data_IF_415106161145
#
_entry.id   IF_415106161145
#
_cell.length_a   1.000
_cell.length_b   1.000
_cell.length_c   1.000
_cell.angle_alpha   90.00
_cell.angle_beta   90.00
_cell.angle_gamma   90.00
#
_symmetry.space_group_name_H-M   'P 1'
#
loop_
_entity.id
_entity.type
_entity.pdbx_description
1 polymer ?
#
# COMPACT_ATOMS: atom_id res chain seq x y z
N UNK A 1 6.38 12.50 29.34
CA UNK A 1 5.19 10.99 29.30
C UNK A 1 5.49 10.85 28.09
N UNK A 2 6.43 9.80 26.98
CA UNK A 2 6.24 9.35 26.03
C UNK A 2 4.76 8.39 25.85
N UNK A 3 4.63 9.13 24.85
CA UNK A 3 3.31 8.05 24.32
C UNK A 3 4.02 6.98 23.75
N UNK A 4 3.73 5.81 24.46
CA UNK A 4 3.91 4.54 23.81
C UNK A 4 2.99 4.72 22.20
N UNK A 5 3.88 4.36 21.74
CA UNK A 5 3.24 4.47 20.01
C UNK A 5 2.97 3.10 20.10
N UNK A 6 1.38 3.37 19.87
CA UNK A 6 0.14 1.77 20.25
C UNK A 6 0.77 0.73 19.36
N UNK A 7 0.56 -0.63 19.51
CA UNK A 7 0.28 -2.05 18.91
C UNK A 7 0.21 -2.56 19.88
N UNK A 8 -0.39 -3.94 19.46
CA UNK A 8 -0.70 -5.45 19.78
C UNK A 8 1.06 -5.76 20.29
N UNK A 9 1.60 -6.26 20.77
CA UNK A 9 2.68 -6.95 21.38
C UNK A 9 2.63 -7.75 19.97
N UNK A 10 3.22 -7.24 18.81
CA UNK A 10 4.19 -7.77 17.67
C UNK A 10 5.33 -6.78 17.87
N UNK A 11 6.28 -6.61 19.11
CA UNK A 11 7.18 -6.34 19.62
C UNK A 11 8.43 -7.00 18.03
N UNK A 12 9.03 -6.05 17.23
CA UNK A 12 10.17 -5.92 16.49
C UNK A 12 10.35 -5.94 15.18
N UNK A 13 8.95 -5.85 14.63
CA UNK A 13 8.61 -6.26 13.09
C UNK A 13 8.78 -4.88 12.56
N UNK A 14 9.71 -4.70 11.23
CA UNK A 14 9.82 -3.05 10.77
C UNK A 14 8.66 -2.47 10.34
N UNK A 15 8.41 -1.53 9.94
CA UNK A 15 7.16 -0.56 9.59
C UNK A 15 7.39 -0.06 8.23
N UNK A 16 6.30 0.09 7.26
CA UNK A 16 7.06 0.89 6.02
C UNK A 16 7.76 -0.56 4.85
N UNK A 17 7.21 -1.76 5.20
CA UNK A 17 7.47 -2.76 4.57
C UNK A 17 6.93 -2.67 3.00
N UNK A 18 6.48 -2.40 2.53
CA UNK A 18 6.48 -1.77 1.10
C UNK A 18 7.35 -0.56 0.41
N UNK A 19 7.93 -0.90 -0.10
CA UNK A 19 8.95 0.90 -0.92
C UNK A 19 8.37 1.12 -1.88
N UNK A 20 7.38 0.08 -2.51
CA UNK A 20 6.57 0.74 -3.52
C UNK A 20 4.98 0.49 -3.49
N UNK A 21 4.92 1.67 -2.02
CA UNK A 21 3.44 1.21 -1.74
C UNK A 21 2.24 1.35 -2.96
N UNK A 22 1.28 0.80 -2.96
CA UNK A 22 0.44 1.22 -4.04
C UNK A 22 -1.18 2.07 -3.19
N UNK A 23 -1.73 2.58 -4.33
CA UNK A 23 -3.15 3.21 -3.81
C UNK A 23 -4.11 2.05 -3.43
N UNK A 24 -4.75 2.09 -2.46
CA UNK A 24 -5.95 0.54 -2.15
C UNK A 24 -6.43 0.91 -3.40
N UNK A 25 -7.00 1.93 -3.92
CA UNK A 25 -8.33 1.23 -5.47
C UNK A 25 -7.25 0.70 -6.11
N UNK A 26 -6.15 0.72 -6.41
CA UNK A 26 -5.54 0.21 -7.39
C UNK A 26 -5.75 -1.45 -6.92
N UNK A 27 -4.95 -1.63 -5.69
CA UNK A 27 -5.38 -3.10 -5.61
C UNK A 27 -6.36 -3.61 -5.50
N UNK A 28 -7.41 -3.01 -5.07
CA UNK A 28 -9.19 -3.20 -4.92
C UNK A 28 -9.08 -3.48 -6.32
N UNK A 29 -8.82 -3.34 -7.32
CA UNK A 29 -9.48 -3.29 -8.38
C UNK A 29 -8.30 -4.40 -9.53
N UNK A 30 -7.29 -5.03 -8.70
CA UNK A 30 -6.48 -6.04 -9.03
C UNK A 30 -6.71 -7.67 -8.08
N UNK A 31 -7.31 -6.81 -7.22
CA UNK A 31 -7.72 -8.22 -6.25
C UNK A 31 -8.91 -8.52 -7.37
N UNK A 32 -9.90 -8.23 -7.73
CA UNK A 32 -11.00 -8.66 -8.72
C UNK A 32 -10.53 -9.46 -9.69
N UNK A 33 -9.43 -8.81 -10.51
CA UNK A 33 -8.83 -8.68 -11.92
C UNK A 33 -7.67 -10.36 -11.91
N UNK A 34 -7.48 -10.42 -10.78
CA UNK A 34 -6.31 -11.23 -10.37
C UNK A 34 -6.47 -12.83 -9.88
N UNK A 35 -7.98 -13.01 -9.56
CA UNK A 35 -8.61 -14.14 -9.22
C UNK A 35 -8.79 -14.94 -10.02
N UNK A 36 -8.37 -16.05 -10.00
CA UNK A 36 -8.39 -17.23 -11.86
C UNK A 36 -6.68 -17.28 -12.17
N UNK A 37 -5.34 -16.04 -12.27
CA UNK A 37 -4.86 -16.08 -12.77
C UNK A 37 -3.58 -16.85 -11.77
N UNK A 38 -2.83 -17.89 -12.64
CA UNK A 38 -1.35 -18.31 -11.94
C UNK A 38 -0.52 -17.77 -11.42
N UNK A 39 -0.12 -17.67 -10.24
CA UNK A 39 1.20 -17.09 -9.69
C UNK A 39 2.05 -17.00 -10.70
N UNK A 40 2.37 -18.07 -11.05
CA UNK A 40 2.92 -18.10 -12.25
C UNK A 40 3.36 -17.16 -13.65
N UNK A 41 1.91 -16.80 -13.54
CA UNK A 41 1.78 -16.01 -15.42
C UNK A 41 1.70 -14.38 -14.67
N UNK A 42 1.48 -13.78 -13.54
CA UNK A 42 1.90 -12.87 -13.16
C UNK A 42 2.97 -12.63 -12.25
N UNK A 43 3.85 -13.48 -12.32
CA UNK A 43 5.35 -13.42 -12.34
C UNK A 43 6.05 -13.35 -13.26
N UNK A 44 5.36 -13.82 -14.33
CA UNK A 44 5.91 -13.71 -15.78
C UNK A 44 5.94 -12.49 -16.07
N UNK A 45 4.96 -12.01 -16.25
CA UNK A 45 4.66 -10.54 -16.62
C UNK A 45 5.51 -9.61 -16.13
N UNK A 46 5.74 -9.46 -14.27
CA UNK A 46 6.81 -8.66 -13.63
C UNK A 46 7.88 -8.48 -13.96
N UNK A 47 8.08 -9.80 -14.25
CA UNK A 47 9.58 -10.51 -14.88
C UNK A 47 10.03 -9.71 -16.50
N UNK A 48 9.08 -9.48 -16.93
CA UNK A 48 9.59 -9.50 -18.74
C UNK A 48 9.75 -7.78 -18.36
N UNK A 49 8.70 -7.03 -17.73
CA UNK A 49 8.45 -5.64 -17.46
C UNK A 49 9.97 -4.97 -16.78
N UNK A 50 10.45 -6.28 -15.83
CA UNK A 50 11.62 -5.73 -15.27
C UNK A 50 12.88 -5.59 -16.07
N UNK A 51 12.92 -6.66 -16.95
CA UNK A 51 14.35 -7.24 -18.17
C UNK A 51 13.91 -6.24 -19.22
N UNK A 52 12.81 -5.57 -19.30
CA UNK A 52 13.12 -4.78 -20.29
C UNK A 52 12.75 -3.13 -20.27
N UNK A 53 13.07 -2.91 -18.86
CA UNK A 53 13.07 -1.58 -18.23
C UNK A 53 13.82 -0.67 -18.75
N UNK A 54 14.89 -0.62 -19.54
CA UNK A 54 16.08 -0.04 -20.10
C UNK A 54 17.08 -0.01 -19.11
N UNK A 55 18.47 0.74 -19.28
CA UNK A 55 19.36 0.97 -18.06
C UNK A 55 18.61 2.96 -17.40
N UNK A 56 19.57 3.07 -16.39
CA UNK A 56 19.32 4.61 -15.99
C UNK A 56 19.49 5.75 -17.30
N UNK A 57 20.27 5.25 -17.99
CA UNK A 57 20.82 6.56 -19.26
C UNK A 57 19.96 6.31 -20.45
N UNK A 58 19.39 5.00 -21.03
CA UNK A 58 18.01 5.25 -21.78
C UNK A 58 17.25 4.03 -20.89
N UNK A 59 15.94 5.21 -20.21
CA UNK A 59 14.52 4.03 -19.49
C UNK A 59 13.67 4.24 -20.67
N UNK A 60 13.13 3.03 -21.15
CA UNK A 60 11.87 2.64 -21.85
C UNK A 60 10.98 3.49 -20.77
N UNK A 61 10.13 4.11 -22.02
CA UNK A 61 9.06 3.95 -21.39
C UNK A 61 7.68 3.15 -21.23
N UNK A 62 7.26 3.13 -20.26
CA UNK A 62 5.95 1.98 -19.79
C UNK A 62 4.18 2.82 -19.48
N UNK A 63 4.46 4.25 -19.85
CA UNK A 63 3.25 5.14 -19.47
C UNK A 63 2.20 4.21 -20.58
N UNK A 64 2.01 4.22 -21.46
CA UNK A 64 0.90 3.87 -22.35
C UNK A 64 0.74 2.43 -22.82
N UNK A 65 0.14 1.55 -21.65
CA UNK A 65 0.02 0.58 -22.17
C UNK A 65 -0.58 -0.03 -23.16
N UNK A 66 -1.70 0.98 -23.99
CA UNK A 66 -2.49 0.30 -25.19
C UNK A 66 -1.13 0.34 -26.55
N UNK A 67 0.31 0.65 -26.39
CA UNK A 67 0.50 0.64 -26.87
C UNK A 67 1.89 -0.34 -26.84
N UNK A 68 2.47 -0.38 -25.19
CA UNK A 68 3.65 -1.75 -25.54
C UNK A 68 2.93 -3.12 -25.25
N UNK A 69 2.13 -2.86 -24.72
CA UNK A 69 1.25 -4.35 -24.14
C UNK A 69 1.56 -4.65 -25.53
N UNK A 70 1.02 -4.49 -27.26
CA UNK A 70 1.07 -5.45 -27.93
C UNK A 70 2.89 -5.04 -28.87
N UNK A 71 3.66 -4.12 -28.13
CA UNK A 71 5.02 -4.05 -28.81
C UNK A 71 5.95 -4.63 -28.46
N UNK A 72 6.08 -5.14 -26.95
CA UNK A 72 6.81 -5.81 -26.10
C UNK A 72 6.54 -7.30 -25.70
N UNK A 73 5.31 -6.92 -25.14
CA UNK A 73 4.82 -8.75 -24.57
C UNK A 73 4.90 -9.27 -25.83
N UNK A 74 4.98 -11.16 -25.29
CA UNK A 74 5.16 -12.11 -26.36
C UNK A 74 3.97 -12.81 -25.56
N UNK A 75 3.07 -13.92 -26.17
CA UNK A 75 2.30 -14.88 -25.70
C UNK A 75 1.60 -14.46 -24.19
N UNK A 76 2.02 -15.47 -23.49
CA UNK A 76 1.08 -15.38 -21.88
C UNK A 76 1.45 -14.08 -20.84
N UNK A 77 2.51 -13.21 -21.35
CA UNK A 77 2.98 -11.97 -20.44
C UNK A 77 1.79 -11.04 -21.20
N UNK A 78 1.65 -10.81 -22.32
CA UNK A 78 0.74 -10.08 -23.73
C UNK A 78 -0.59 -10.30 -23.02
N UNK A 79 -1.25 -12.13 -22.45
CA UNK A 79 -2.72 -12.30 -22.55
C UNK A 79 -2.46 -11.30 -20.47
N UNK A 80 -1.57 -12.01 -19.51
CA UNK A 80 -1.90 -11.21 -17.71
C UNK A 80 -2.17 -10.02 -18.57
N UNK A 81 -1.26 -9.36 -19.03
CA UNK A 81 -1.01 -7.40 -19.24
C UNK A 81 -2.49 -6.95 -19.55
N UNK A 82 -2.77 -7.69 -20.81
CA UNK A 82 -4.65 -7.29 -21.55
C UNK A 82 -5.53 -7.55 -20.41
N UNK A 83 -5.54 -8.47 -19.72
CA UNK A 83 -6.37 -9.18 -18.35
C UNK A 83 -6.72 -8.02 -17.94
N UNK A 84 -5.18 -7.67 -17.44
CA UNK A 84 -5.02 -6.55 -15.99
C UNK A 84 -5.55 -5.38 -16.43
N UNK A 85 -5.44 -5.07 -17.58
CA UNK A 85 -5.37 -3.85 -18.45
C UNK A 85 -6.67 -3.33 -18.77
N UNK A 86 -7.49 -4.72 -19.34
CA UNK A 86 -8.98 -4.45 -19.72
C UNK A 86 -9.63 -4.70 -18.65
N UNK A 87 -9.40 -5.33 -17.74
CA UNK A 87 -10.34 -6.26 -16.52
C UNK A 87 -10.29 -4.28 -15.40
N UNK A 88 -9.75 -3.74 -14.83
CA UNK A 88 -9.54 -2.70 -14.33
C UNK A 88 -9.80 -1.76 -15.32
N UNK A 89 -10.67 -1.75 -16.09
CA UNK A 89 -10.94 -0.43 -17.31
C UNK A 89 -10.04 0.73 -17.55
N UNK A 90 -8.83 -0.45 -17.96
CA UNK A 90 -7.78 1.06 -17.95
C UNK A 90 -7.31 1.85 -17.10
N UNK A 91 -7.40 1.53 -16.02
CA UNK A 91 -6.88 2.29 -15.06
C UNK A 91 -6.20 1.97 -14.13
N UNK A 92 -5.30 0.31 -14.28
CA UNK A 92 -4.37 0.23 -14.20
C UNK A 92 -3.31 0.02 -14.91
N UNK A 93 -2.21 0.20 -14.89
CA UNK A 93 -0.92 0.25 -15.83
C UNK A 93 0.01 -1.09 -15.59
N UNK A 94 -0.09 -2.13 -16.02
CA UNK A 94 0.43 -3.89 -15.56
C UNK A 94 2.06 -3.34 -15.89
N UNK A 95 2.42 -2.47 -15.71
CA UNK A 95 4.40 -2.01 -16.12
C UNK A 95 4.44 -1.65 -14.12
N UNK A 96 3.23 -1.44 -13.70
CA UNK A 96 3.12 -0.80 -11.93
C UNK A 96 2.89 -1.61 -11.09
N UNK A 97 2.26 -2.62 -11.02
CA UNK A 97 1.75 -3.38 -10.21
C UNK A 97 2.87 -4.01 -9.41
N UNK A 98 4.19 -4.12 -9.62
CA UNK A 98 5.04 -4.83 -8.61
C UNK A 98 4.44 -4.21 -7.21
N UNK A 99 4.60 -2.91 -6.65
CA UNK A 99 4.03 -2.78 -5.67
C UNK A 99 2.44 -3.38 -5.11
N UNK A 100 1.35 -3.47 -5.62
CA UNK A 100 0.35 -4.04 -5.39
C UNK A 100 0.83 -5.88 -4.86
N UNK A 101 0.97 -6.93 -6.11
CA UNK A 101 1.55 -7.64 -5.74
C UNK A 101 2.57 -7.85 -4.12
N UNK A 102 3.38 -6.96 -3.96
CA UNK A 102 3.60 -7.04 -2.73
C UNK A 102 3.16 -7.48 -1.46
N UNK A 103 1.88 -6.00 -1.71
CA UNK A 103 0.93 -5.79 -0.83
C UNK A 103 0.22 -6.94 -0.71
N UNK A 104 -0.49 -7.69 -1.62
CA UNK A 104 -1.76 -8.54 -1.35
C UNK A 104 -0.65 -9.97 -1.30
N UNK A 105 0.78 -10.49 -1.76
CA UNK A 105 0.92 -11.40 -1.58
C UNK A 105 1.76 -11.42 0.40
N UNK A 106 1.73 -10.06 0.68
CA UNK A 106 2.72 -10.01 2.66
C UNK A 106 1.58 -9.88 3.05
N UNK A 107 0.33 -9.28 2.98
CA UNK A 107 -0.85 -9.39 3.95
C UNK A 107 -2.12 -10.46 3.56
N UNK A 108 -1.30 -11.37 2.61
CA UNK A 108 -2.54 -12.64 2.01
C UNK A 108 -4.14 -12.18 1.76
N UNK A 109 -4.17 -11.13 1.09
CA UNK A 109 -5.42 -10.45 0.57
C UNK A 109 -5.95 -11.78 -0.48
N UNK A 110 -5.18 -11.93 -1.21
CA UNK A 110 -5.66 -13.89 -2.14
C UNK A 110 -5.00 -14.54 -1.71
N UNK A 111 -5.11 -15.47 -1.43
CA UNK A 111 -5.12 -17.22 -1.44
C UNK A 111 -4.40 -17.96 -2.67
N UNK A 112 -3.78 -18.90 -2.28
CA UNK A 112 -3.25 -19.50 -3.73
C UNK A 112 -3.30 -20.87 -3.82
N UNK A 113 -4.61 -21.66 -4.55
CA UNK A 113 -4.76 -23.15 -4.53
C UNK A 113 -3.96 -23.27 -5.41
N UNK A 114 -3.54 -24.67 -5.75
CA UNK A 114 -3.11 -24.72 -7.31
C UNK A 114 -1.89 -24.09 -7.76
N UNK A 115 -1.27 -23.11 -7.80
CA UNK A 115 -0.65 -22.03 -8.07
C UNK A 115 -1.65 -20.78 -8.83
N UNK A 116 -3.07 -21.20 -8.35
CA UNK A 116 -3.99 -19.79 -8.70
C UNK A 116 -4.45 -19.38 -7.72
N UNK A 117 -4.75 -17.82 -7.97
CA UNK A 117 -5.19 -17.20 -7.15
C UNK A 117 -6.69 -16.92 -6.75
N UNK A 118 -6.91 -17.07 -5.54
CA UNK A 118 -8.02 -17.45 -5.09
C UNK A 118 -8.83 -16.11 -4.18
N UNK A 119 -9.55 -15.69 -4.05
CA UNK A 119 -10.27 -14.98 -3.15
C UNK A 119 -10.66 -15.53 -1.85
N UNK A 120 -10.64 -14.57 -1.22
CA UNK A 120 -10.53 -15.19 0.63
C UNK A 120 -11.53 -14.13 1.62
N UNK A 121 -11.44 -14.20 2.96
CA UNK A 121 -12.13 -13.38 3.61
C UNK A 121 -11.24 -12.00 3.44
N UNK A 122 -9.71 -12.23 3.57
CA UNK A 122 -8.81 -10.53 3.63
C UNK A 122 -9.34 -9.83 1.79
N UNK A 123 -9.81 -10.43 1.16
CA UNK A 123 -9.97 -9.69 -0.50
C UNK A 123 -11.65 -8.87 -0.11
N UNK A 124 -12.44 -9.93 0.51
CA UNK A 124 -13.74 -8.88 1.22
C UNK A 124 -13.63 -8.11 1.75
N UNK A 125 -12.98 -8.44 3.11
CA UNK A 125 -12.63 -7.29 4.03
C UNK A 125 -11.96 -5.84 3.59
N UNK A 126 -10.89 -6.09 2.58
CA UNK A 126 -9.89 -5.11 2.18
C UNK A 126 -10.85 -4.28 1.22
N UNK A 127 -11.97 -4.60 0.80
CA UNK A 127 -12.94 -4.03 -0.02
C UNK A 127 -13.61 -3.04 0.68
N UNK A 128 -13.77 -3.11 2.18
CA UNK A 128 -14.46 -2.22 3.08
C UNK A 128 -13.23 -1.78 4.06
N UNK A 129 -13.91 -0.07 4.09
CA UNK A 129 -12.79 0.68 4.68
C UNK A 129 -13.77 1.64 6.03
N UNK A 130 -13.89 1.19 7.23
CA UNK A 130 -12.58 0.47 7.83
C UNK A 130 -12.72 -0.69 8.06
N UNK A 131 -11.77 -1.63 8.49
CA UNK A 131 -11.53 -3.45 8.61
C UNK A 131 -10.22 -3.40 8.89
N UNK A 132 -10.69 -4.81 9.74
CA UNK A 132 -9.44 -5.14 10.74
C UNK A 132 -8.07 -5.18 9.37
N UNK A 133 -8.37 -5.92 8.71
CA UNK A 133 -7.80 -6.22 7.26
C UNK A 133 -6.96 -4.80 7.20
N UNK A 134 -7.44 -3.94 6.65
CA UNK A 134 -6.75 -2.21 6.70
C UNK A 134 -6.19 -1.42 7.62
N UNK A 135 -6.29 -1.92 8.60
CA UNK A 135 -6.34 -1.57 9.81
C UNK A 135 -4.89 -2.46 10.00
N UNK A 136 -4.86 -3.49 9.83
CA UNK A 136 -3.61 -4.21 9.88
C UNK A 136 -2.37 -3.67 8.72
N UNK A 137 -2.60 -3.86 7.41
CA UNK A 137 -1.78 -2.79 6.40
C UNK A 137 -1.61 -1.97 6.93
N UNK A 138 -2.20 -0.48 7.26
CA UNK A 138 -1.90 0.59 7.71
C UNK A 138 -0.82 0.66 9.09
N UNK A 139 -1.05 -0.25 10.00
CA UNK A 139 -0.35 -0.22 10.63
C UNK A 139 1.22 -0.48 10.50
N UNK A 140 1.54 -1.53 9.95
CA UNK A 140 2.90 -2.24 9.24
C UNK A 140 3.03 -1.31 8.20
N UNK A 141 2.39 -0.70 7.73
CA UNK A 141 3.15 0.27 6.61
C UNK A 141 3.38 1.92 6.77
N UNK A 142 2.94 2.38 8.31
CA UNK A 142 3.51 3.75 8.78
C UNK A 142 2.04 4.48 8.78
N UNK A 143 0.87 3.98 8.29
CA UNK A 143 0.00 4.98 7.61
C UNK A 143 -0.57 5.29 9.49
N UNK A 144 -1.15 4.42 9.81
CA UNK A 144 -1.32 4.69 11.39
C UNK A 144 -0.62 5.89 11.88
N UNK A 145 0.86 5.95 12.06
CA UNK A 145 1.56 7.06 12.82
C UNK A 145 1.70 8.04 11.94
N UNK A 146 1.00 8.32 10.52
CA UNK A 146 0.83 9.78 10.00
C UNK A 146 -0.33 9.82 10.40
N UNK A 147 -1.53 9.19 10.87
CA UNK A 147 -2.81 9.75 11.03
C UNK A 147 -2.73 10.43 12.73
N UNK A 148 -1.88 9.43 13.37
CA UNK A 148 -1.96 9.73 14.87
C UNK A 148 -1.30 11.36 14.60
N UNK A 149 -0.25 11.42 14.18
CA UNK A 149 0.68 12.74 14.17
C UNK A 149 -0.12 14.03 14.08
N UNK A 150 -0.82 13.63 12.71
CA UNK A 150 -2.24 14.64 12.24
C UNK A 150 -3.11 14.83 13.64
N UNK A 151 -3.58 14.04 13.65
CA UNK A 151 -4.69 13.97 14.89
C UNK A 151 -4.20 14.80 15.93
N UNK A 152 -2.78 14.86 16.22
CA UNK A 152 -2.54 14.89 17.86
C UNK A 152 -1.99 16.77 17.42
N UNK A 153 -1.50 16.93 16.03
CA UNK A 153 -1.19 18.72 15.86
C UNK A 153 -2.43 19.77 14.87
N UNK A 154 -3.03 18.39 14.86
CA UNK A 154 -4.35 19.11 13.88
C UNK A 154 -3.85 19.71 12.57
N UNK A 155 -2.41 20.06 12.02
CA UNK A 155 -1.90 20.50 11.18
C UNK A 155 -0.83 20.31 11.12
N UNK A 156 -0.12 19.47 10.23
CA UNK A 156 1.12 19.65 10.11
C UNK A 156 2.18 19.77 8.82
N UNK A 157 3.43 20.87 8.56
CA UNK A 157 3.91 21.06 7.18
C UNK A 157 4.52 20.03 6.83
N UNK A 158 4.76 19.83 5.67
CA UNK A 158 5.25 18.71 5.02
C UNK A 158 7.12 18.36 5.48
N UNK A 159 7.60 19.57 5.73
CA UNK A 159 8.79 19.33 6.40
C UNK A 159 9.15 18.41 7.67
N UNK A 160 7.37 19.14 8.56
CA UNK A 160 7.57 18.40 9.73
C UNK A 160 7.30 16.76 9.98
N UNK A 161 6.17 16.56 8.66
CA UNK A 161 5.93 15.29 8.65
C UNK A 161 7.14 14.59 8.70
N UNK A 162 7.93 15.11 7.18
CA UNK A 162 9.31 14.25 6.82
C UNK A 162 10.21 14.06 8.16
N UNK A 163 10.55 14.82 9.27
CA UNK A 163 11.21 14.99 10.13
C UNK A 163 10.77 13.98 11.06
N UNK A 164 9.58 13.67 11.40
CA UNK A 164 8.87 12.68 12.29
C UNK A 164 8.85 11.46 11.59
N UNK A 165 8.53 10.90 10.14
CA UNK A 165 8.93 10.02 9.59
C UNK A 165 9.99 9.32 9.50
N UNK A 166 10.86 10.27 8.98
CA UNK A 166 12.79 9.80 9.34
C UNK A 166 12.97 8.96 10.63
N UNK A 167 12.41 9.71 12.12
CA UNK A 167 12.52 9.70 13.64
C UNK A 167 12.37 8.13 13.62
N UNK A 168 10.46 7.94 12.92
CA UNK A 168 10.32 6.55 13.02
C UNK A 168 10.91 5.65 12.10
N UNK A 169 11.54 5.99 10.75
CA UNK A 169 11.72 4.70 10.05
C UNK A 169 13.31 4.45 10.20
N UNK A 170 14.18 5.44 10.98
CA UNK A 170 15.72 5.46 11.64
C UNK A 170 15.40 4.19 12.74
N UNK A 171 14.44 4.20 13.47
CA UNK A 171 14.16 3.07 14.95
C UNK A 171 13.52 1.92 14.63
N UNK A 172 12.08 2.13 13.37
CA UNK A 172 11.55 0.94 13.25
C UNK A 172 11.43 0.34 11.52
N UNK A 173 12.16 1.11 10.92
CA UNK A 173 12.49 0.20 9.59
C UNK A 173 13.27 -0.09 8.81
N UNK A 174 13.50 -1.41 8.37
CA UNK A 174 14.54 -1.43 7.07
C UNK A 174 15.48 -0.41 6.30
N UNK A 175 14.85 0.64 6.28
CA UNK A 175 15.39 1.62 5.21
C UNK A 175 16.65 2.05 4.96
N UNK A 176 17.12 2.16 4.23
CA UNK A 176 18.73 2.46 4.72
C UNK A 176 19.32 3.99 4.38
N UNK A 177 18.31 4.68 3.15
CA UNK A 177 18.66 5.56 2.98
C UNK A 177 17.79 7.15 2.80
N UNK A 178 17.74 8.48 3.06
CA UNK A 178 16.72 9.36 3.90
C UNK A 178 16.54 9.35 2.16
N UNK A 179 16.57 9.39 0.88
CA UNK A 179 16.09 9.13 -0.11
C UNK A 179 15.38 7.74 -0.59
N UNK A 180 14.99 7.34 0.03
CA UNK A 180 14.06 5.92 0.18
C UNK A 180 13.08 6.50 0.93
N UNK A 181 13.49 6.80 2.15
CA UNK A 181 12.55 7.29 3.36
C UNK A 181 11.72 8.64 2.85
N UNK A 182 12.47 9.37 2.02
CA UNK A 182 11.25 10.25 1.81
C UNK A 182 9.91 9.72 0.55
N UNK A 183 10.69 9.03 -0.29
CA UNK A 183 9.99 8.65 -1.13
C UNK A 183 8.87 7.58 -0.99
N UNK A 184 9.33 6.68 0.40
CA UNK A 184 8.25 5.84 0.93
C UNK A 184 6.78 6.65 1.38
N UNK A 185 7.52 7.73 2.21
CA UNK A 185 6.37 8.69 3.05
C UNK A 185 5.59 9.43 1.90
N UNK A 186 6.07 9.50 0.82
CA UNK A 186 5.35 10.23 -0.28
C UNK A 186 4.14 8.98 -1.23
N UNK A 187 4.35 8.18 -0.96
CA UNK A 187 3.50 7.04 -1.42
C UNK A 187 2.57 7.16 -0.31
N UNK A 188 2.96 6.84 1.34
CA UNK A 188 1.76 6.66 1.96
C UNK A 188 1.22 8.10 1.96
N UNK A 189 1.85 9.48 1.93
CA UNK A 189 0.04 10.42 1.88
C UNK A 189 -0.09 10.43 0.52
N UNK A 190 0.55 9.46 -1.16
CA UNK A 190 -0.52 9.80 -2.02
C UNK A 190 -1.38 8.23 -1.74
N UNK A 191 -1.49 7.72 -1.02
CA UNK A 191 -2.60 6.99 -0.73
C UNK A 191 -3.21 6.91 0.32
N UNK A 192 -2.83 7.90 1.60
CA UNK A 192 -3.65 8.51 2.20
C UNK A 192 -5.08 9.58 1.51
N UNK A 193 -4.20 10.38 0.49
CA UNK A 193 -5.36 11.13 -0.13
C UNK A 193 -5.95 10.70 -0.99
N UNK A 194 -5.72 9.99 -1.49
CA UNK A 194 -6.91 8.31 -2.53
C UNK A 194 -7.99 7.98 -1.89
N UNK A 195 -7.41 8.27 -0.54
CA UNK A 195 -8.56 7.26 0.16
C UNK A 195 -9.56 8.55 0.78
N UNK A 196 -9.20 9.58 0.59
CA UNK A 196 -9.91 10.79 0.84
C UNK A 196 -9.74 10.90 2.76
N UNK A 197 -8.59 10.48 3.47
CA UNK A 197 -8.09 10.72 4.92
C UNK A 197 -7.38 11.88 5.41
N UNK A 198 -6.70 12.37 4.23
CA UNK A 198 -5.58 13.78 4.37
C UNK A 198 -6.58 14.47 3.28
N UNK A 199 -5.85 15.67 3.80
CA UNK A 199 -6.18 16.80 2.47
C UNK A 199 -4.96 17.74 2.76
N UNK A 200 -4.45 18.42 1.77
CA UNK A 200 -3.63 19.30 1.81
C UNK A 200 -4.32 20.73 1.25
N UNK A 201 -4.18 21.85 1.80
CA UNK A 201 -3.97 23.20 1.99
C UNK A 201 -2.91 23.92 1.98
N UNK A 202 -2.45 24.44 0.76
CA UNK A 202 -1.15 25.02 0.38
C UNK A 202 -0.08 23.73 0.98
N UNK A 203 1.07 23.95 1.51
CA UNK A 203 2.12 23.15 2.24
C UNK A 203 1.63 22.23 3.43
N UNK A 204 0.70 22.47 4.07
CA UNK A 204 -0.12 21.75 5.18
C UNK A 204 -0.52 20.49 5.24
N UNK A 205 -0.87 19.55 5.79
CA UNK A 205 -1.40 18.84 5.58
C UNK A 205 -2.59 18.82 6.59
N UNK A 206 -3.75 18.26 6.67
CA UNK A 206 -4.86 17.57 7.79
C UNK A 206 -5.55 16.40 7.70
N UNK A 207 -6.24 16.00 8.50
CA UNK A 207 -7.46 14.99 8.49
C UNK A 207 -8.10 15.73 7.94
N UNK A 208 -8.87 14.94 7.17
CA UNK A 208 -10.41 15.29 6.27
C UNK A 208 -11.67 14.58 7.50
N UNK A 209 -12.45 14.48 7.30
CA UNK A 209 -13.58 14.24 8.41
C UNK A 209 -13.75 13.04 8.17
N UNK A 210 -13.44 12.47 6.74
CA UNK A 210 -13.19 10.96 6.47
C UNK A 210 -11.79 9.92 7.68
N UNK A 211 -10.87 11.01 7.63
CA UNK A 211 -9.71 10.78 8.81
C UNK A 211 -9.47 10.99 9.89
N UNK A 212 -10.68 11.90 10.40
CA UNK A 212 -11.25 12.18 11.98
C UNK A 212 -12.03 10.85 12.44
N UNK A 213 -13.09 10.41 11.31
CA UNK A 213 -13.61 9.18 11.75
C UNK A 213 -13.13 7.82 11.65
N UNK A 214 -11.54 7.54 10.88
CA UNK A 214 -11.07 6.96 10.96
C UNK A 214 -9.96 6.31 12.14
N UNK A 215 -9.61 8.04 12.22
CA UNK A 215 -8.72 7.86 13.67
C UNK A 215 -9.59 7.34 15.09
N UNK A 216 -10.98 7.82 14.87
CA UNK A 216 -11.97 7.76 15.89
C UNK A 216 -11.98 6.04 15.83
N UNK A 217 -12.00 5.51 15.10
CA UNK A 217 -12.36 3.88 14.74
C UNK A 217 -10.76 3.47 15.22
N UNK A 218 -9.91 3.62 14.67
CA UNK A 218 -8.12 2.97 15.10
C UNK A 218 -8.68 3.62 17.10
N UNK A 219 -8.65 4.33 17.74
CA UNK A 219 -8.91 4.47 19.10
C UNK A 219 -9.72 3.66 19.68
N UNK A 220 -11.55 3.71 19.30
CA UNK A 220 -12.24 1.74 19.82
C UNK A 220 -11.39 0.96 19.61
N UNK A 221 -10.90 0.74 18.16
CA UNK A 221 -10.31 -0.24 18.69
C UNK A 221 -9.36 -0.82 19.55
N UNK A 222 -8.79 -0.34 19.21
CA UNK A 222 -7.22 0.14 20.25
C UNK A 222 -7.68 0.03 21.90
N UNK A 223 -9.04 0.80 22.18
CA UNK A 223 -9.33 0.63 23.76
C UNK A 223 -9.80 -0.61 24.07
N UNK A 224 -11.11 -1.27 22.88
CA UNK A 224 -11.25 -2.07 22.77
C UNK A 224 -10.34 -3.49 23.06
N UNK A 225 -9.35 -3.94 22.35
CA UNK A 225 -8.25 -5.12 22.14
C UNK A 225 -7.27 -4.76 23.77
N UNK A 226 -7.17 -3.49 24.29
CA UNK A 226 -6.62 -3.58 25.43
C UNK A 226 -7.37 -3.95 26.95
N UNK A 227 -8.77 -4.01 26.73
CA UNK A 227 -9.90 -4.33 27.23
C UNK A 227 -9.97 -6.34 27.49
N UNK A 228 -10.04 -6.08 26.16
CA UNK A 228 -9.65 -8.21 26.00
C UNK A 228 -8.87 -8.48 26.83
N UNK A 229 -7.38 -7.92 26.32
CA UNK A 229 -6.20 -8.75 26.83
C UNK A 229 -6.26 -8.62 28.63
N UNK A 230 -6.99 -7.88 29.23
CA UNK A 230 -6.79 -7.57 30.06
C UNK A 230 -8.00 -8.48 31.53
N UNK A 231 -8.74 -8.74 30.32
CA UNK A 231 -9.79 -9.51 31.21
C UNK A 231 -9.79 -11.19 31.18
N UNK A 232 -7.94 -11.76 30.25
CA UNK A 232 -7.77 -12.95 29.98
C UNK A 232 -7.17 -12.96 30.95
#
# INVERSE_FOLDING_TARGET
MEVELFGPKIAGEPIARNPKFPKYSVVRELLAVLSGLTKRDLRGLINAVYLESGSKDAPVSWTNPAFWINERLCQREKEVAERIFEGTNRSVNPARIYGAYLLISRYGLLDIVDGVYCENNNTSEFNVEPSPIVFQVDYFEGIIAIIQWLAENHVLAREELIHKWIELCETRSQMRSRRSIGSALSLRVANLKSRNLINEKGRKLHLSENGRHYASWIADTYQSDRISNLVN
#
